data_IF_271240198408
#
_entry.id   IF_271240198408
#
_cell.length_a   1.000
_cell.length_b   1.000
_cell.length_c   1.000
_cell.angle_alpha   90.00
_cell.angle_beta   90.00
_cell.angle_gamma   90.00
#
_symmetry.space_group_name_H-M   'P 1'
#
loop_
_entity.id
_entity.type
_entity.pdbx_description
1 polymer ?
#
# COMPACT_ATOMS: atom_id res chain seq x y z
N UNK A 1 14.02 10.90 -9.57
CA UNK A 1 14.54 9.18 -9.58
C UNK A 1 13.92 8.62 -8.92
N UNK A 2 13.48 7.59 -9.03
CA UNK A 2 12.69 6.30 -7.98
C UNK A 2 13.57 5.98 -6.80
N UNK A 3 13.70 6.29 -5.36
CA UNK A 3 14.83 5.60 -4.37
C UNK A 3 14.71 4.26 -4.35
N UNK A 4 15.92 3.92 -4.48
CA UNK A 4 16.16 2.27 -4.35
C UNK A 4 15.24 1.38 -3.30
N UNK A 5 15.10 2.35 -2.19
CA UNK A 5 14.34 1.70 -1.65
C UNK A 5 12.76 1.20 -1.71
N UNK A 6 12.10 2.35 -1.92
CA UNK A 6 10.60 2.09 -2.47
C UNK A 6 10.40 1.11 -3.87
N UNK A 7 11.51 0.54 -4.60
CA UNK A 7 11.34 -0.34 -5.86
C UNK A 7 11.95 -1.71 -4.64
N UNK A 8 12.60 -1.81 -4.01
CA UNK A 8 12.99 -2.82 -2.99
C UNK A 8 11.54 -3.00 -2.50
N UNK A 9 10.91 -2.33 -1.76
CA UNK A 9 10.08 -2.43 -0.55
C UNK A 9 8.99 -3.15 -1.60
N UNK A 10 8.53 -2.61 -2.77
CA UNK A 10 7.39 -2.63 -3.18
C UNK A 10 7.33 -4.00 -4.18
N UNK A 11 8.82 -4.74 -4.18
CA UNK A 11 9.04 -5.97 -5.06
C UNK A 11 9.41 -6.88 -3.99
N UNK A 12 9.99 -6.20 -2.91
CA UNK A 12 9.51 -7.36 -1.81
C UNK A 12 8.68 -8.06 -1.30
N UNK A 13 7.89 -7.07 -0.99
CA UNK A 13 5.99 -6.92 -0.55
C UNK A 13 5.28 -7.91 -1.55
N UNK A 14 5.58 -8.45 -2.86
CA UNK A 14 5.14 -9.58 -3.52
C UNK A 14 6.02 -10.26 -3.16
N UNK A 15 7.23 -10.73 -3.34
CA UNK A 15 8.03 -11.93 -2.58
C UNK A 15 7.65 -12.57 -1.61
N UNK A 16 6.89 -11.40 -0.51
CA UNK A 16 6.23 -11.60 0.78
C UNK A 16 4.89 -12.64 0.65
N UNK A 17 4.12 -11.59 0.06
CA UNK A 17 2.97 -12.14 0.12
C UNK A 17 2.26 -12.48 -1.81
N UNK A 18 2.16 -14.05 -1.78
CA UNK A 18 2.04 -14.42 -2.94
C UNK A 18 0.50 -13.78 -3.99
N UNK A 19 -0.64 -13.16 -3.29
CA UNK A 19 -1.41 -12.83 -3.33
C UNK A 19 -0.88 -11.13 -4.60
N UNK A 20 -0.08 -10.56 -3.98
CA UNK A 20 0.53 -10.01 -4.42
C UNK A 20 1.56 -9.81 -6.16
N UNK A 21 2.19 -11.01 -6.05
CA UNK A 21 2.55 -11.68 -7.57
C UNK A 21 1.85 -11.67 -8.34
N UNK A 22 0.76 -11.73 -8.58
CA UNK A 22 0.17 -11.57 -9.99
C UNK A 22 0.25 -10.16 -10.75
N UNK A 23 -0.13 -9.07 -9.21
CA UNK A 23 -0.22 -7.80 -9.74
C UNK A 23 1.22 -7.25 -9.90
N UNK A 24 2.30 -7.77 -9.38
CA UNK A 24 3.28 -7.41 -9.41
C UNK A 24 3.79 -7.90 -11.39
N UNK A 25 2.95 -9.10 -11.82
CA UNK A 25 3.70 -9.43 -12.97
C UNK A 25 2.87 -8.50 -13.71
N UNK A 26 1.47 -7.99 -13.81
CA UNK A 26 0.96 -6.97 -14.49
C UNK A 26 1.20 -5.93 -14.54
N UNK A 27 1.88 -5.32 -13.69
CA UNK A 27 2.34 -3.95 -13.63
C UNK A 27 4.05 -4.42 -14.33
N UNK A 28 4.74 -5.38 -14.29
CA UNK A 28 6.08 -5.12 -15.03
C UNK A 28 5.31 -5.11 -16.88
N UNK A 29 4.25 -6.10 -17.00
CA UNK A 29 4.59 -6.12 -18.13
C UNK A 29 3.35 -4.82 -18.73
N UNK A 30 2.55 -4.15 -18.29
CA UNK A 30 1.57 -2.97 -18.96
C UNK A 30 2.98 -2.07 -18.85
N UNK A 31 4.20 -1.80 -17.81
CA UNK A 31 5.07 -0.65 -17.99
C UNK A 31 6.81 -1.42 -18.75
N UNK A 32 6.34 -2.13 -19.64
CA UNK A 32 7.49 -2.29 -20.26
C UNK A 32 9.09 -2.58 -19.31
N UNK A 33 8.94 -3.66 -18.46
CA UNK A 33 9.71 -4.25 -17.26
C UNK A 33 10.18 -3.59 -16.31
N UNK A 34 9.56 -1.73 -16.55
CA UNK A 34 10.01 -1.04 -15.09
C UNK A 34 8.98 -1.02 -14.02
N UNK A 35 9.70 -0.75 -12.26
CA UNK A 35 9.27 -1.15 -11.20
C UNK A 35 8.53 0.38 -11.06
N UNK A 36 7.48 0.85 -11.06
CA UNK A 36 7.17 2.42 -10.68
C UNK A 36 5.98 2.08 -9.29
N UNK A 37 7.12 2.06 -7.99
CA UNK A 37 6.60 1.99 -6.87
C UNK A 37 5.59 2.41 -6.92
N UNK A 38 5.09 3.86 -6.83
CA UNK A 38 3.74 4.86 -6.62
C UNK A 38 2.62 3.73 -7.41
N UNK A 39 2.72 3.52 -8.74
CA UNK A 39 1.52 3.31 -9.30
C UNK A 39 1.52 1.64 -8.47
N UNK A 40 2.52 1.06 -8.82
CA UNK A 40 2.71 -0.58 -8.06
C UNK A 40 1.60 -0.65 -6.73
N UNK A 41 2.52 0.30 -5.63
CA UNK A 41 1.53 0.54 -4.48
C UNK A 41 0.19 1.06 -4.59
N UNK A 42 -0.67 1.66 -5.78
CA UNK A 42 -2.04 2.10 -5.61
C UNK A 42 -2.65 0.56 -6.39
N UNK A 43 -1.84 -0.24 -6.84
CA UNK A 43 -2.28 -1.50 -7.65
C UNK A 43 -2.53 -2.53 -6.25
N UNK A 44 -1.55 -2.64 -5.59
CA UNK A 44 -1.97 -3.42 -4.24
C UNK A 44 -3.43 -3.02 -3.40
N UNK A 45 -2.84 -1.16 -3.26
CA UNK A 45 -4.28 -0.68 -2.23
C UNK A 45 -5.59 -1.33 -3.12
N UNK A 46 -5.58 -1.21 -4.23
CA UNK A 46 -6.96 -1.49 -4.86
C UNK A 46 -7.37 -3.11 -4.68
N UNK A 47 -6.29 -3.96 -4.71
CA UNK A 47 -6.30 -5.23 -4.12
C UNK A 47 -6.85 -5.80 -3.25
N UNK A 48 -6.25 -4.96 -1.87
CA UNK A 48 -6.80 -5.06 -1.13
C UNK A 48 -8.05 -4.85 -0.50
N UNK A 49 -8.30 -3.28 -1.32
CA UNK A 49 -10.06 -3.36 -1.47
C UNK A 49 -11.06 -4.09 -1.69
N UNK A 50 -10.85 -4.83 -2.92
CA UNK A 50 -11.58 -5.85 -3.11
C UNK A 50 -11.63 -7.20 -2.45
N UNK A 51 -10.60 -7.81 -1.31
CA UNK A 51 -10.77 -8.78 -0.76
C UNK A 51 -10.56 -8.43 0.79
N UNK A 52 -11.04 -7.78 1.66
CA UNK A 52 -10.63 -6.98 2.89
C UNK A 52 -10.64 -7.78 4.05
N UNK A 53 -11.74 -9.24 3.78
CA UNK A 53 -11.68 -10.03 4.67
C UNK A 53 -10.79 -11.41 4.74
N UNK A 54 -9.69 -11.06 3.58
CA UNK A 54 -8.92 -12.40 3.69
C UNK A 54 -7.86 -12.36 4.65
N UNK A 55 -7.45 -12.93 5.09
CA UNK A 55 -6.37 -13.25 6.05
C UNK A 55 -5.04 -12.41 6.20
N UNK A 56 -4.58 -12.45 4.55
CA UNK A 56 -3.06 -11.82 3.97
C UNK A 56 -3.10 -10.54 4.11
N UNK A 57 -4.51 -9.66 3.98
CA UNK A 57 -4.49 -8.41 4.06
C UNK A 57 -4.27 -7.99 5.12
N UNK A 58 -4.70 -8.39 6.77
CA UNK A 58 -4.34 -7.92 7.56
C UNK A 58 -2.87 -8.16 7.72
N UNK A 59 -1.93 -9.03 7.61
CA UNK A 59 -0.83 -9.76 7.59
C UNK A 59 0.29 -8.45 6.91
N UNK A 60 -0.29 -8.15 5.56
CA UNK A 60 -0.29 -6.80 4.83
C UNK A 60 -0.10 -5.41 5.24
N UNK A 61 -1.31 -5.54 5.77
CA UNK A 61 -1.41 -3.67 6.17
C UNK A 61 -0.78 -3.98 7.54
N UNK A 62 -0.38 -4.93 8.58
CA UNK A 62 0.61 -4.81 9.77
C UNK A 62 1.89 -4.67 9.08
N UNK A 63 2.43 -5.17 8.02
CA UNK A 63 3.71 -4.58 7.71
C UNK A 63 3.84 -3.95 6.99
N UNK A 64 3.28 -3.11 6.04
CA UNK A 64 2.86 -1.49 5.95
C UNK A 64 3.27 -1.08 6.61
N UNK A 65 2.30 -1.10 7.78
CA UNK A 65 2.61 -0.17 9.25
C UNK A 65 3.93 -0.60 10.14
N UNK A 66 4.53 -1.48 9.79
CA UNK A 66 5.76 -1.61 10.53
C UNK A 66 6.97 -1.24 9.72
N UNK A 67 6.62 -0.83 8.51
CA UNK A 67 7.65 0.37 7.79
C UNK A 67 7.10 1.62 7.25
N UNK A 68 5.57 2.09 8.00
CA UNK A 68 5.67 3.70 8.09
C UNK A 68 5.92 4.09 9.04
N UNK A 69 6.82 4.89 9.09
CA UNK A 69 7.06 5.97 9.99
C UNK A 69 8.92 4.92 10.69
N UNK A 70 9.69 4.98 10.11
CA UNK A 70 10.72 4.15 11.08
C UNK A 70 11.94 4.51 10.18
N UNK A 71 12.08 4.11 8.52
CA UNK A 71 13.31 3.64 7.94
C UNK A 71 13.61 4.39 7.17
N UNK A 72 12.68 5.63 6.27
CA UNK A 72 12.99 6.54 5.12
C UNK A 72 11.94 7.04 5.22
N UNK A 73 12.27 8.15 4.82
CA UNK A 73 10.97 9.23 4.40
C UNK A 73 10.76 9.28 2.92
N UNK A 74 11.15 8.56 2.41
CA UNK A 74 10.71 7.99 1.15
C UNK A 74 9.86 7.01 0.88
N UNK A 75 10.00 6.06 2.29
CA UNK A 75 8.73 4.98 2.37
C UNK A 75 7.68 5.43 2.76
N UNK A 76 7.91 6.34 3.81
CA UNK A 76 6.78 7.23 4.48
C UNK A 76 5.60 7.37 3.79
N UNK A 77 6.40 8.89 2.71
CA UNK A 77 5.95 8.98 1.47
C UNK A 77 4.94 8.31 0.66
N UNK A 78 5.86 7.28 -0.16
CA UNK A 78 5.42 6.19 -0.73
C UNK A 78 3.84 5.27 -0.30
N UNK A 79 3.74 4.95 1.31
CA UNK A 79 2.80 4.24 1.76
C UNK A 79 1.90 5.72 2.14
N UNK A 80 2.11 6.87 2.34
CA UNK A 80 1.37 7.69 2.35
C UNK A 80 0.46 7.82 1.42
N UNK A 81 0.98 8.28 0.09
CA UNK A 81 0.51 9.12 -1.24
C UNK A 81 -0.02 8.11 -1.94
N UNK A 82 0.72 6.58 -1.78
CA UNK A 82 0.06 5.76 -2.87
C UNK A 82 -0.57 4.40 -2.85
N UNK A 83 -0.61 4.64 -0.84
CA UNK A 83 -1.45 3.77 -0.24
C UNK A 83 -2.97 4.08 0.53
N UNK A 84 -2.31 5.10 1.71
CA UNK A 84 -3.29 5.76 2.16
C UNK A 84 -4.27 6.99 1.56
N UNK A 85 -3.91 7.47 1.26
CA UNK A 85 -4.79 8.39 -0.07
C UNK A 85 -5.42 8.04 -1.22
N UNK A 86 -5.20 6.85 -1.17
CA UNK A 86 -6.28 5.63 -2.21
C UNK A 86 -7.68 4.93 -1.60
N UNK A 87 -7.35 5.01 -0.09
CA UNK A 87 -8.55 4.98 0.78
C UNK A 87 -9.32 5.92 1.30
N UNK A 88 -10.42 6.45 0.07
CA UNK A 88 -11.27 7.60 0.19
C UNK A 88 -12.10 7.58 1.16
N UNK A 89 -12.62 8.51 2.29
CA UNK A 89 -13.33 8.19 2.88
C UNK A 89 -14.22 8.26 2.60
N UNK A 90 -15.91 7.68 3.45
CA UNK A 90 -17.06 7.38 2.27
C UNK A 90 -17.51 6.61 1.27
N UNK A 91 -16.25 5.86 0.64
CA UNK A 91 -16.03 4.73 -0.15
C UNK A 91 -16.00 3.37 0.29
N UNK A 92 -17.07 2.71 -0.43
CA UNK A 92 -17.68 1.47 0.57
C UNK A 92 -16.59 0.05 0.48
N UNK A 93 -16.20 0.64 -0.34
CA UNK A 93 -14.60 -0.46 -0.98
C UNK A 93 -13.67 -0.27 0.00
N UNK A 94 -13.21 1.03 0.77
CA UNK A 94 -11.89 1.31 1.32
C UNK A 94 -12.56 1.28 2.69
N UNK A 95 -13.42 1.81 3.35
CA UNK A 95 -13.75 1.72 4.91
C UNK A 95 -13.78 0.36 5.60
N UNK A 96 -13.84 -0.86 5.18
CA UNK A 96 -13.55 -2.06 5.50
C UNK A 96 -11.86 -2.02 6.12
N UNK A 97 -10.99 -2.05 5.08
CA UNK A 97 -9.69 -1.66 4.87
C UNK A 97 -8.89 -0.81 5.82
N UNK A 98 -9.55 0.73 5.94
CA UNK A 98 -9.46 1.68 7.15
C UNK A 98 -9.22 1.35 8.30
N UNK A 99 -10.45 0.64 8.43
CA UNK A 99 -10.65 -0.25 9.64
C UNK A 99 -9.80 -1.05 10.38
N UNK A 100 -9.00 -1.80 9.17
CA UNK A 100 -8.09 -2.69 9.78
C UNK A 100 -6.38 -2.10 9.18
N UNK A 101 -6.20 -0.50 9.29
CA UNK A 101 -5.08 -0.28 9.79
C UNK A 101 -4.47 -0.12 10.83
N UNK A 102 -3.15 -0.20 10.52
CA UNK A 102 -2.45 0.30 12.48
C UNK A 102 -2.56 1.29 12.82
N UNK A 103 -2.28 1.42 13.78
CA UNK A 103 -2.55 3.21 14.67
C UNK A 103 -1.67 4.33 13.55
N UNK A 104 -0.33 4.17 13.60
CA UNK A 104 0.51 5.32 12.54
C UNK A 104 -0.44 5.34 11.24
N UNK A 105 -0.98 4.55 10.13
CA UNK A 105 -1.49 4.96 9.22
C UNK A 105 -2.98 5.45 9.35
N UNK A 106 -3.62 4.83 10.27
CA UNK A 106 -4.82 5.01 10.91
C UNK A 106 -4.97 6.76 10.94
N UNK A 107 -3.66 7.62 12.25
CA UNK A 107 -3.88 8.31 12.28
C UNK A 107 -3.05 9.44 11.33
N UNK A 108 -2.14 8.88 9.74
CA UNK A 108 -2.23 9.14 8.79
C UNK A 108 -3.63 9.50 7.87
N UNK A 109 -4.23 9.04 7.67
CA UNK A 109 -5.52 8.85 6.60
C UNK A 109 -6.41 10.11 7.25
N UNK A 110 -6.25 9.83 8.71
CA UNK A 110 -7.21 10.65 9.22
C UNK A 110 -6.55 12.40 8.98
N UNK A 111 -5.09 12.64 9.03
CA UNK A 111 -4.06 13.58 8.62
C UNK A 111 -4.70 13.86 7.15
N UNK A 112 -4.76 13.75 6.17
CA UNK A 112 -4.72 13.35 5.05
C UNK A 112 -6.09 13.99 4.48
N UNK A 113 -7.33 13.34 5.42
CA UNK A 113 -8.74 13.89 4.92
C UNK A 113 -9.23 14.35 5.72
N UNK A 114 -8.35 15.43 7.01
CA UNK A 114 -9.18 16.55 7.55
C UNK A 114 -9.86 15.71 8.69
N UNK A 115 -9.87 14.50 9.15
CA UNK A 115 -10.86 13.70 10.03
C UNK A 115 -10.46 13.91 11.04
N UNK A 116 -11.16 14.60 11.95
CA UNK A 116 -11.28 15.07 13.42
C UNK A 116 -11.20 13.28 14.66
#
# INVERSE_FOLDING_TARGET
MTPAVCVAFTTGAAFKFRQLEAVLSEHLKDNDGEILPHLLMADYCRLVERVPDDEWVRSFLAYLEDNFLGQSESLTELISVSFIEHLLPDEPLSDPVVKLLGKRMQEEHRHVFGIE
#
